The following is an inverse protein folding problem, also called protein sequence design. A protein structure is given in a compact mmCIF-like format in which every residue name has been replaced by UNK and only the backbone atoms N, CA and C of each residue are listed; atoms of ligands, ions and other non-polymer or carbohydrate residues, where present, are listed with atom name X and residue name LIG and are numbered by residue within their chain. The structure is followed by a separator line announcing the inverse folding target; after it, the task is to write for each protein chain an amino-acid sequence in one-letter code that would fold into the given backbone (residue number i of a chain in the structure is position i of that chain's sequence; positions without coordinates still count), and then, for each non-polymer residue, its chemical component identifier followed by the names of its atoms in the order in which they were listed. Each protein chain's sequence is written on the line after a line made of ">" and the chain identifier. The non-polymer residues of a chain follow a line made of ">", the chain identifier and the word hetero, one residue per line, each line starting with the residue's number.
data_IF_328971269512
#
_entry.id   IF_328971269512
#
_cell.length_a   1.000
_cell.length_b   1.000
_cell.length_c   1.000
_cell.angle_alpha   90.00
_cell.angle_beta   90.00
_cell.angle_gamma   90.00
#
_symmetry.space_group_name_H-M   'P 1'
#
loop_
_entity.id
_entity.type
_entity.pdbx_description
1 polymer ?
#
# COMPACT_ATOMS: atom_id res chain seq x y z
N UNK A 1 -2.40 -1.62 11.81
CA UNK A 1 -2.51 -0.46 10.74
C UNK A 1 -1.30 -0.25 9.71
N UNK A 2 -1.09 -0.85 9.00
CA UNK A 2 0.63 -0.39 7.90
C UNK A 2 0.96 1.06 7.93
N UNK A 3 2.05 1.10 7.69
CA UNK A 3 2.35 2.90 7.60
C UNK A 3 2.00 3.69 6.04
N UNK A 4 1.76 2.75 5.47
CA UNK A 4 1.40 3.09 3.82
C UNK A 4 -0.57 3.77 4.08
N UNK A 5 -1.06 2.72 4.76
CA UNK A 5 -2.40 2.65 4.50
C UNK A 5 -2.77 4.24 4.64
N UNK A 6 -2.46 5.05 5.76
CA UNK A 6 -2.81 6.01 5.94
C UNK A 6 -2.39 7.13 4.89
N UNK A 7 -1.71 6.89 3.94
CA UNK A 7 -1.69 7.51 2.72
C UNK A 7 -2.19 7.27 1.47
N UNK A 8 -2.18 5.93 1.25
CA UNK A 8 -3.12 5.14 0.44
C UNK A 8 -4.29 5.36 0.22
N UNK A 9 -5.16 5.60 1.90
CA UNK A 9 -6.67 5.96 2.13
C UNK A 9 -6.72 7.43 2.37
N UNK A 10 -6.28 8.16 3.10
CA UNK A 10 -6.25 9.40 3.17
C UNK A 10 -5.46 10.23 3.11
N UNK A 11 -4.48 10.04 1.83
CA UNK A 11 -3.51 11.23 1.64
C UNK A 11 -2.22 11.68 2.57
N UNK A 12 -2.71 11.42 4.04
CA UNK A 12 -1.67 11.76 5.21
C UNK A 12 -1.33 10.38 5.68
N UNK A 13 0.16 10.63 6.28
CA UNK A 13 0.74 11.15 6.34
C UNK A 13 1.10 11.45 4.39
N UNK A 14 2.05 12.67 4.06
CA UNK A 14 2.26 12.21 3.01
C UNK A 14 2.98 11.36 2.27
N UNK A 15 3.54 11.54 0.90
CA UNK A 15 4.08 10.37 0.17
C UNK A 15 4.82 9.78 0.71
N UNK A 16 6.26 11.11 0.64
CA UNK A 16 7.49 10.94 1.68
C UNK A 16 7.94 10.47 2.81
N UNK A 17 6.62 11.38 3.75
CA UNK A 17 6.72 10.23 4.95
C UNK A 17 6.17 9.22 5.30
N UNK A 18 5.50 8.74 4.36
CA UNK A 18 4.89 7.44 4.24
C UNK A 18 5.74 6.29 3.56
N UNK A 19 7.03 6.79 2.69
CA UNK A 19 7.81 6.04 2.33
C UNK A 19 8.78 5.81 3.13
N UNK A 20 9.26 7.25 3.79
CA UNK A 20 10.40 7.20 5.00
C UNK A 20 10.00 6.34 5.73
N UNK A 21 8.85 5.75 6.26
CA UNK A 21 8.11 5.44 7.43
C UNK A 21 8.67 3.66 6.98
N UNK A 22 7.95 3.33 5.79
CA UNK A 22 7.95 1.62 5.50
C UNK A 22 9.36 1.59 5.12
N UNK A 23 10.05 2.46 4.90
CA UNK A 23 11.48 2.19 4.53
C UNK A 23 12.37 2.04 6.12
N UNK A 24 12.03 2.69 7.00
CA UNK A 24 12.35 2.36 8.43
C UNK A 24 12.06 1.16 8.97
N UNK A 25 10.95 0.56 8.99
CA UNK A 25 9.99 -0.61 9.18
C UNK A 25 9.99 -1.61 7.94
N UNK A 26 11.34 -2.21 7.40
CA UNK A 26 10.94 -3.07 6.27
C UNK A 26 10.98 -4.31 6.63
N UNK A 27 10.23 -5.18 6.46
CA UNK A 27 9.83 -6.65 6.08
C UNK A 27 11.08 -7.35 5.98
N UNK A 28 11.11 -8.54 6.52
CA UNK A 28 12.22 -9.28 5.92
C UNK A 28 11.92 -10.25 4.98
N UNK A 29 10.48 -10.45 4.15
CA UNK A 29 10.15 -11.01 3.40
C UNK A 29 10.57 -10.71 1.96
N UNK A 30 11.51 -11.62 1.42
CA UNK A 30 12.41 -11.52 0.30
C UNK A 30 11.54 -10.69 -1.14
N UNK A 31 10.02 -11.07 -1.10
CA UNK A 31 9.40 -10.65 -2.34
C UNK A 31 9.05 -9.15 -1.71
N UNK A 32 9.28 -8.15 -0.91
CA UNK A 32 8.85 -6.84 -0.75
C UNK A 32 10.52 -6.17 -1.04
N UNK A 33 11.98 -6.83 -0.94
CA UNK A 33 12.72 -6.38 -0.91
C UNK A 33 13.04 -5.53 -2.30
N UNK A 34 12.80 -6.04 -3.28
CA UNK A 34 12.96 -5.19 -4.88
C UNK A 34 12.00 -4.31 -4.69
N UNK A 35 10.94 -3.70 -4.17
CA UNK A 35 10.46 -2.82 -4.02
C UNK A 35 10.99 -1.76 -2.54
N UNK A 36 11.18 -2.50 -1.53
CA UNK A 36 12.18 -1.38 -0.83
C UNK A 36 13.54 -0.56 -2.03
N UNK A 37 14.21 -1.66 -2.37
CA UNK A 37 15.02 -0.99 -3.19
C UNK A 37 14.71 -0.12 -4.29
N UNK A 38 13.82 -0.14 -4.90
CA UNK A 38 13.10 0.47 -5.81
C UNK A 38 12.61 2.21 -5.26
N UNK A 39 12.40 1.69 -4.23
CA UNK A 39 11.77 2.95 -2.90
C UNK A 39 13.07 3.93 -2.46
N UNK A 40 13.73 2.94 -2.23
CA UNK A 40 14.97 3.54 -2.26
C UNK A 40 15.85 4.63 -2.80
N UNK A 41 15.41 4.63 -4.25
CA UNK A 41 16.03 4.61 -5.12
C UNK A 41 14.93 6.12 -5.86
N UNK A 42 13.86 5.59 -5.98
CA UNK A 42 13.05 6.79 -6.84
C UNK A 42 12.20 7.29 -5.91
N UNK A 43 12.04 7.32 -4.52
CA UNK A 43 11.30 7.85 -3.60
C UNK A 43 9.92 8.06 -3.97
N UNK A 44 9.59 9.26 -3.77
CA UNK A 44 8.29 9.82 -3.89
C UNK A 44 7.96 9.80 -5.26
N UNK A 45 8.76 9.57 -5.96
CA UNK A 45 8.47 9.70 -7.82
C UNK A 45 7.95 8.14 -8.05
N UNK A 46 8.08 7.17 -6.81
CA UNK A 46 7.42 5.89 -7.31
C UNK A 46 6.10 6.06 -7.55
N UNK A 47 5.48 5.21 -8.36
CA UNK A 47 4.19 5.10 -8.82
C UNK A 47 2.99 4.65 -7.40
N UNK A 48 1.79 5.11 -7.30
CA UNK A 48 1.37 4.42 -6.43
C UNK A 48 0.57 3.29 -6.16
N UNK A 49 0.52 2.12 -8.18
CA UNK A 49 0.83 1.18 -7.99
C UNK A 49 2.03 0.24 -7.01
N UNK A 50 3.03 0.88 -7.22
CA UNK A 50 4.16 0.18 -6.55
C UNK A 50 3.99 0.54 -5.13
N UNK A 51 3.30 0.87 -4.38
CA UNK A 51 2.86 1.53 -3.14
C UNK A 51 1.74 0.20 -3.16
N UNK A 52 0.56 0.12 -4.28
CA UNK A 52 -0.22 -1.02 -3.73
C UNK A 52 0.52 -2.54 -3.90
N UNK A 53 0.90 -2.74 -4.53
CA UNK A 53 1.88 -4.26 -4.94
C UNK A 53 2.48 -4.18 -3.81
N UNK A 54 3.21 -3.19 -3.08
CA UNK A 54 4.04 -3.54 -1.97
C UNK A 54 3.25 -3.58 -0.55
N UNK A 55 1.96 -3.05 -0.77
CA UNK A 55 0.86 -3.51 0.01
C UNK A 55 0.04 -5.13 0.26
N UNK A 56 0.67 -4.82 -0.99
CA UNK A 56 -0.41 -6.70 -1.63
C UNK A 56 0.72 -7.80 -1.07
N UNK A 57 1.97 -7.34 -0.94
CA UNK A 57 2.98 -8.33 -0.83
C UNK A 57 3.29 -8.64 0.80
N UNK A 58 3.00 -7.21 1.32
CA UNK A 58 2.72 -7.37 3.05
C UNK A 58 1.49 -7.72 3.84
N UNK A 59 0.64 -7.88 2.86
CA UNK A 59 -0.24 -8.79 3.14
C UNK A 59 -0.32 -10.31 2.60
N UNK A 60 0.72 -10.65 2.32
CA UNK A 60 0.87 -12.07 1.88
C UNK A 60 0.79 -12.17 0.13
N UNK A 61 -0.04 -11.23 0.08
CA UNK A 61 -0.79 -12.04 -1.62
C UNK A 61 0.42 -11.27 -2.31
N UNK A 62 -0.22 -12.31 -3.36
CA UNK A 62 0.98 -12.34 -5.18
C UNK A 62 0.27 -10.73 -5.56
N UNK A 63 0.98 -9.56 -6.17
CA UNK A 63 0.77 -8.28 -6.94
C UNK A 63 0.75 -8.55 -8.02
N UNK A 64 -0.10 -9.51 -8.87
CA UNK A 64 -0.71 -9.62 -10.50
C UNK A 64 -1.23 -7.92 -10.79
N UNK A 65 -1.07 -7.77 -12.04
CA UNK A 65 -1.56 -6.62 -12.26
C UNK A 65 -3.40 -6.41 -12.32
N UNK A 66 -4.13 -7.45 -12.55
CA UNK A 66 -5.14 -7.61 -11.82
C UNK A 66 -5.46 -7.21 -10.50
N UNK A 67 -4.65 -7.53 -9.75
CA UNK A 67 -4.81 -7.30 -7.77
C UNK A 67 -4.63 -5.77 -7.74
N UNK A 68 -3.09 -5.37 -8.55
CA UNK A 68 -3.11 -3.87 -8.55
C UNK A 68 -4.41 -2.70 -9.09
N UNK A 69 -4.51 -3.52 -10.07
CA UNK A 69 -6.49 -2.91 -10.59
C UNK A 69 -7.84 -2.41 -9.98
N UNK A 70 -7.53 -3.80 -8.94
CA UNK A 70 -9.07 -4.18 -8.29
C UNK A 70 -8.37 -2.68 -6.85
N UNK A 71 -7.22 -2.79 -6.48
CA UNK A 71 -6.52 -2.22 -5.28
C UNK A 71 -6.43 -0.69 -5.72
N UNK A 72 -6.52 -0.35 -6.91
CA UNK A 72 -6.52 0.74 -7.20
C UNK A 72 -8.00 1.52 -7.64
N UNK A 73 -8.84 0.35 -7.41
CA UNK A 73 -10.26 0.75 -7.71
C UNK A 73 -10.84 1.09 -6.93
N UNK A 74 -10.50 -0.10 -5.59
CA UNK A 74 -11.03 0.23 -4.06
C UNK A 74 -10.33 1.62 -3.36
N UNK A 75 -8.89 2.04 -4.13
CA UNK A 75 -8.85 3.21 -3.31
C UNK A 75 -9.39 4.07 -3.84
N UNK A 76 -9.80 4.14 -4.73
CA UNK A 76 -10.32 5.59 -5.88
C UNK A 76 -12.02 5.38 -5.06
N UNK A 77 -12.87 4.38 -4.82
CA UNK A 77 -13.39 4.09 -4.16
C UNK A 77 -13.52 4.91 -2.68
N UNK A 78 -12.57 4.79 -2.02
CA UNK A 78 -12.43 4.96 -0.59
C UNK A 78 -12.32 6.30 -0.81
N UNK A 79 -11.80 6.92 -1.50
CA UNK A 79 -11.54 8.64 -1.60
C UNK A 79 -12.78 9.09 -2.02
N UNK A 80 -13.34 8.24 -2.95
CA UNK A 80 -15.01 9.10 -3.29
C UNK A 80 -15.65 9.46 -2.01
N UNK A 81 -15.25 8.46 -1.00
CA UNK A 81 -16.50 8.62 -0.11
C UNK A 81 -17.29 7.15 -0.13
N UNK A 82 -16.94 6.20 -0.87
CA UNK A 82 -18.11 5.13 -0.95
C UNK A 82 -17.89 4.20 0.51
N UNK A 83 -19.10 4.10 1.48
CA UNK A 83 -19.60 3.24 2.52
C UNK A 83 -19.18 1.83 2.25
N UNK A 84 -18.47 1.66 3.35
CA UNK A 84 -17.50 -0.27 3.18
C UNK A 84 -16.41 -0.31 2.55
N UNK A 85 -16.27 0.87 1.93
CA UNK A 85 -14.80 0.92 0.77
C UNK A 85 -13.55 0.38 1.67
N UNK A 86 -13.30 1.25 2.73
CA UNK A 86 -12.65 0.87 3.64
C UNK A 86 -12.49 -0.36 3.83
N UNK A 87 -13.21 -0.37 4.91
CA UNK A 87 -13.62 -2.10 5.55
C UNK A 87 -13.22 -2.99 4.04
N UNK A 88 -13.31 -2.99 3.25
CA UNK A 88 -13.20 -3.87 2.09
C UNK A 88 -11.89 -3.71 1.69
N UNK A 89 -11.15 -2.65 1.82
CA UNK A 89 -9.66 -2.15 1.71
C UNK A 89 -8.81 -3.53 2.47
N UNK A 90 -9.33 -3.01 4.07
CA UNK A 90 -8.73 -3.72 4.99
C UNK A 90 -8.42 -4.88 4.86
N UNK A 91 -9.67 -5.81 4.89
CA UNK A 91 -9.93 -6.91 4.35
C UNK A 91 -8.84 -7.60 3.56
N UNK A 92 -9.13 -6.80 2.19
CA UNK A 92 -7.90 -6.85 1.34
C UNK A 92 -6.46 -7.05 1.82
N UNK A 93 -5.84 -6.15 2.33
CA UNK A 93 -4.88 -5.87 2.64
C UNK A 93 -4.11 -6.47 4.66
N UNK A 94 -5.33 -7.46 4.66
CA UNK A 94 -5.46 -8.42 5.73
C UNK A 94 -5.12 -7.84 6.84
N UNK A 95 -5.91 -6.46 6.95
CA UNK A 95 -6.09 -5.52 8.33
C UNK A 95 -6.94 -6.51 9.48
N UNK A 96 -6.35 -7.73 9.86
CA UNK A 96 -7.53 -8.24 10.72
C UNK A 96 -6.91 -7.36 12.00
N UNK A 97 -9.05 -7.01 12.18
CA UNK A 97 -9.04 -6.41 13.68
C UNK A 97 -8.18 -7.51 14.84
N UNK A 98 -7.74 -6.77 14.98
CA UNK A 98 -6.93 -7.11 16.53
C UNK A 98 -8.03 -8.54 17.47
#
# INVERSE_FOLDING_TARGET
>A
MHPLDGYLLDGTPSKAEAIAAVLRVRSADPRAQPFYRALDRVGVRAADDALLALRLVLAGKVPTDEAIVAMRALRKRVHDGEPGAREVYRSEVGASPE
#
